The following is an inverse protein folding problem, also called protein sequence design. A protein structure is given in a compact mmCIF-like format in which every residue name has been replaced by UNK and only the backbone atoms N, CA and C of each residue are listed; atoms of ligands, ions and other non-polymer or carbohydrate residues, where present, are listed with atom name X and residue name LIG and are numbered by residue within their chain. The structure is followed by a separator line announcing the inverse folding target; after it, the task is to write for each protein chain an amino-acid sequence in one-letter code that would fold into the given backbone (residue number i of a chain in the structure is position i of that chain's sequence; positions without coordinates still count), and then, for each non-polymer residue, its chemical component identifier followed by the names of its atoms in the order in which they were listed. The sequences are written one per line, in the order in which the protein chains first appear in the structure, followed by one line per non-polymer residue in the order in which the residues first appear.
data_IF_759549876117
#
_entry.id   IF_759549876117
#
_cell.length_a   1.000
_cell.length_b   1.000
_cell.length_c   1.000
_cell.angle_alpha   90.00
_cell.angle_beta   90.00
_cell.angle_gamma   90.00
#
_symmetry.space_group_name_H-M   'P 1'
#
loop_
_entity.id
_entity.type
_entity.pdbx_description
1 polymer ?
#
# COMPACT_ATOMS: atom_id res chain seq x y z
N UNK A 1 -1.45 7.63 28.58
CA UNK A 1 -1.40 7.58 27.37
C UNK A 1 0.46 7.62 26.94
N UNK A 2 1.66 6.85 26.12
CA UNK A 2 2.63 7.35 26.37
C UNK A 2 2.58 8.81 25.76
N UNK A 3 3.95 9.70 26.42
CA UNK A 3 4.27 11.14 25.03
C UNK A 3 4.82 10.95 23.95
N UNK A 4 4.95 9.24 23.27
CA UNK A 4 5.17 9.03 21.85
C UNK A 4 3.77 8.83 21.23
N UNK A 5 2.93 8.12 21.94
CA UNK A 5 1.58 7.87 21.35
C UNK A 5 0.94 9.46 20.94
N UNK A 6 1.49 9.83 22.09
CA UNK A 6 0.24 11.75 21.85
C UNK A 6 1.12 12.19 20.39
N UNK A 7 2.40 12.32 20.42
CA UNK A 7 3.16 12.76 19.36
C UNK A 7 2.97 12.15 18.30
N UNK A 8 2.71 10.64 17.78
CA UNK A 8 1.76 10.24 17.24
C UNK A 8 1.18 10.49 16.69
N UNK A 9 0.16 11.32 17.39
CA UNK A 9 -1.19 10.76 16.89
C UNK A 9 -0.88 12.25 16.35
N UNK A 10 -0.86 13.86 16.87
CA UNK A 10 -0.44 14.85 16.74
C UNK A 10 -0.14 15.15 14.92
N UNK A 11 1.17 14.43 14.75
CA UNK A 11 1.59 14.24 13.64
C UNK A 11 0.67 13.56 12.77
N UNK A 12 0.14 12.75 12.84
CA UNK A 12 -0.48 12.16 11.94
C UNK A 12 -2.50 12.82 11.82
N UNK A 13 -2.65 13.45 12.29
CA UNK A 13 -3.54 14.18 12.76
C UNK A 13 -3.53 15.50 11.30
N UNK A 14 -2.10 16.23 11.95
CA UNK A 14 -2.02 17.26 11.26
C UNK A 14 -1.35 16.71 9.35
N UNK A 15 -1.14 15.41 9.43
CA UNK A 15 -0.97 14.82 8.09
C UNK A 15 -2.27 14.79 7.32
N UNK A 16 -3.28 14.54 8.17
CA UNK A 16 -4.49 14.75 7.74
C UNK A 16 -5.35 16.48 7.07
N UNK A 17 -4.84 16.78 7.69
CA UNK A 17 -5.72 18.28 7.66
C UNK A 17 -4.55 19.16 6.37
N UNK A 18 -3.51 18.46 6.67
CA UNK A 18 -2.56 19.22 5.25
C UNK A 18 -2.89 18.09 3.55
N UNK A 19 -3.36 16.96 3.93
CA UNK A 19 -4.21 16.42 2.71
C UNK A 19 -5.28 17.41 2.44
N UNK A 20 -6.21 17.26 3.00
CA UNK A 20 -7.60 17.90 3.44
C UNK A 20 -7.17 19.47 2.78
N UNK A 21 -6.01 20.19 2.96
CA UNK A 21 -5.89 21.38 2.30
C UNK A 21 -4.99 21.51 0.89
N UNK A 22 -4.23 20.60 0.72
CA UNK A 22 -3.64 20.70 -0.77
C UNK A 22 -3.77 19.83 -1.67
N UNK A 23 -4.42 18.29 -1.26
CA UNK A 23 -4.59 17.50 -2.44
C UNK A 23 -6.49 17.40 -2.34
N UNK A 24 -7.17 17.85 -1.43
CA UNK A 24 -8.55 17.76 -1.62
C UNK A 24 -9.17 18.83 -2.56
N UNK A 25 -8.47 18.62 -3.58
CA UNK A 25 -9.59 19.73 -4.55
C UNK A 25 -10.63 18.47 -6.08
N UNK A 26 -11.54 19.31 -5.08
CA UNK A 26 -12.53 18.59 -6.00
C UNK A 26 -13.20 19.21 -7.23
N UNK A 27 -12.38 18.71 -8.31
CA UNK A 27 -12.58 19.21 -9.67
C UNK A 27 -13.92 19.11 -9.96
N UNK A 28 -14.75 19.49 -9.98
CA UNK A 28 -16.74 19.06 -10.78
C UNK A 28 -16.08 18.45 -12.08
N UNK A 29 -16.50 17.70 -12.30
CA UNK A 29 -16.33 16.99 -13.89
C UNK A 29 -17.31 17.68 -14.55
N UNK A 30 -17.18 18.61 -15.51
CA UNK A 30 -17.68 18.94 -16.95
C UNK A 30 -17.57 18.42 -17.57
N UNK A 31 -18.60 17.62 -18.47
CA UNK A 31 -18.66 17.07 -19.99
C UNK A 31 -18.39 18.31 -21.01
N UNK A 32 -17.30 17.77 -22.08
CA UNK A 32 -17.20 18.25 -23.21
C UNK A 32 -16.06 19.09 -22.43
N UNK A 33 -15.54 19.30 -21.57
CA UNK A 33 -14.43 20.60 -21.19
C UNK A 33 -13.35 19.70 -20.30
N UNK A 34 -13.96 18.99 -18.88
CA UNK A 34 -12.69 18.21 -18.05
C UNK A 34 -12.28 17.32 -19.29
N UNK A 35 -10.67 16.96 -18.96
CA UNK A 35 -10.25 15.86 -19.59
C UNK A 35 -10.61 14.57 -18.89
N UNK A 36 -10.36 13.71 -19.59
CA UNK A 36 -11.24 12.26 -19.23
C UNK A 36 -9.42 11.69 -19.43
N UNK A 37 -8.72 11.30 -18.08
CA UNK A 37 -7.64 10.15 -18.17
C UNK A 37 -8.38 8.52 -18.30
N UNK A 38 -7.17 8.18 -19.09
CA UNK A 38 -7.65 6.77 -19.41
C UNK A 38 -7.49 5.91 -18.09
N UNK A 39 -6.70 6.34 -17.10
CA UNK A 39 -6.75 5.81 -16.17
C UNK A 39 -5.94 6.71 -15.18
N UNK A 40 -6.03 6.87 -13.43
CA UNK A 40 -5.96 7.14 -12.54
C UNK A 40 -5.54 6.63 -11.09
N UNK A 41 -4.88 7.85 -10.20
CA UNK A 41 -4.75 7.22 -9.21
C UNK A 41 -5.59 7.43 -8.27
N UNK A 42 -6.13 6.40 -7.39
CA UNK A 42 -7.39 6.57 -6.50
C UNK A 42 -6.28 6.23 -4.97
N UNK A 43 -6.56 7.64 -4.75
CA UNK A 43 -5.76 7.54 -3.19
C UNK A 43 -6.62 8.91 -2.44
N UNK A 44 -6.39 9.04 -0.98
CA UNK A 44 -7.10 9.69 0.21
C UNK A 44 -6.06 10.23 0.85
N UNK A 45 -6.91 10.55 1.99
CA UNK A 45 -5.77 10.96 2.76
C UNK A 45 -5.43 9.79 3.84
N UNK A 46 -5.56 8.55 3.90
CA UNK A 46 -5.45 7.37 4.03
C UNK A 46 -3.84 6.70 3.93
N UNK A 47 -3.81 6.95 2.18
CA UNK A 47 -2.40 6.84 2.25
C UNK A 47 -1.61 7.15 2.28
N UNK A 48 -1.12 8.54 3.05
CA UNK A 48 -0.59 9.37 3.21
C UNK A 48 -0.33 9.34 4.99
N UNK A 49 -1.34 8.91 5.28
CA UNK A 49 -1.21 8.58 6.62
C UNK A 49 -0.42 7.37 7.21
N UNK A 50 -1.04 6.28 6.70
CA UNK A 50 -0.20 4.94 6.45
C UNK A 50 1.40 5.51 6.58
N UNK A 51 1.59 5.89 5.05
CA UNK A 51 2.89 6.23 4.93
C UNK A 51 3.68 7.16 6.42
N UNK A 52 3.13 7.99 6.55
CA UNK A 52 3.41 8.98 7.51
C UNK A 52 3.82 7.44 8.97
N UNK A 53 2.73 6.99 9.29
CA UNK A 53 2.88 6.39 10.36
C UNK A 53 3.59 4.98 10.29
N UNK A 54 4.09 4.59 9.04
CA UNK A 54 5.23 3.75 9.01
C UNK A 54 6.45 4.36 9.17
N UNK A 55 6.70 5.12 8.67
CA UNK A 55 8.04 5.94 8.47
C UNK A 55 8.42 6.27 9.95
N UNK A 56 7.37 6.99 11.04
CA UNK A 56 7.47 7.09 12.43
C UNK A 56 7.58 5.72 12.97
N UNK A 57 7.75 4.66 12.50
CA UNK A 57 7.85 3.33 12.78
C UNK A 57 9.51 3.01 13.07
N UNK A 58 9.97 4.00 11.78
CA UNK A 58 11.33 3.42 11.27
C UNK A 58 12.03 2.63 10.69
N UNK A 59 10.34 1.73 9.98
CA UNK A 59 10.70 0.45 9.39
C UNK A 59 10.56 0.66 7.94
N UNK A 60 11.69 0.86 7.54
CA UNK A 60 12.04 1.09 5.67
C UNK A 60 12.08 -0.30 4.93
N UNK A 61 11.79 -1.36 5.12
CA UNK A 61 11.90 -2.93 4.81
C UNK A 61 10.56 -3.56 4.72
N UNK A 62 9.97 -4.88 4.31
CA UNK A 62 9.60 -5.48 4.88
C UNK A 62 8.89 -5.56 6.39
N UNK A 63 8.06 -5.71 6.55
CA UNK A 63 7.79 -4.90 7.69
C UNK A 63 6.13 -5.31 8.35
N UNK A 64 5.57 -4.40 9.67
CA UNK A 64 4.16 -5.33 9.99
C UNK A 64 3.07 -4.15 9.11
N UNK A 65 3.28 -3.78 7.84
CA UNK A 65 2.35 -3.45 7.12
C UNK A 65 2.58 -3.97 5.72
N UNK A 66 3.37 -4.58 5.70
CA UNK A 66 3.51 -5.79 4.36
C UNK A 66 3.09 -7.13 4.99
N UNK A 67 3.20 -7.36 5.97
CA UNK A 67 2.46 -8.84 6.08
C UNK A 67 1.02 -8.88 6.62
N UNK A 68 0.38 -7.49 6.71
CA UNK A 68 -1.16 -7.17 6.84
C UNK A 68 -1.65 -7.45 6.18
N UNK A 69 -0.62 -6.40 4.68
CA UNK A 69 -1.26 -6.27 3.38
C UNK A 69 -1.49 -7.90 2.73
N UNK A 70 -0.28 -8.77 3.48
CA UNK A 70 -0.16 -9.82 2.47
C UNK A 70 -1.75 -10.85 2.73
N UNK A 71 -1.91 -10.87 4.48
CA UNK A 71 -3.19 -11.53 5.19
C UNK A 71 -4.09 -11.07 4.65
N UNK A 72 -4.44 -9.69 4.55
CA UNK A 72 -5.62 -9.12 3.84
C UNK A 72 -5.79 -9.80 2.02
N UNK A 73 -5.07 -9.26 1.66
CA UNK A 73 -5.16 -9.92 0.03
C UNK A 73 -5.20 -11.26 -0.06
N UNK A 74 -4.32 -12.17 1.00
CA UNK A 74 -4.78 -13.69 0.48
C UNK A 74 -6.11 -13.98 0.61
N UNK A 75 -6.73 -12.91 2.08
CA UNK A 75 -7.77 -13.49 2.83
C UNK A 75 -9.09 -13.19 1.38
N UNK A 76 -8.76 -11.68 0.86
CA UNK A 76 -9.76 -11.62 -0.21
C UNK A 76 -9.84 -12.12 -1.60
N UNK A 77 -8.60 -12.40 -1.24
CA UNK A 77 -8.35 -13.56 -3.26
C UNK A 77 -9.16 -14.57 -2.66
N UNK A 78 -9.14 -15.09 -1.87
CA UNK A 78 -9.43 -17.02 -1.06
C UNK A 78 -8.45 -17.83 -1.78
N UNK A 79 -7.16 -17.04 -1.51
CA UNK A 79 -6.12 -17.85 -1.74
C UNK A 79 -5.18 -18.01 -0.07
N UNK A 80 -4.62 -19.38 0.04
CA UNK A 80 -3.53 -19.93 0.99
C UNK A 80 -2.86 -18.48 1.83
N UNK A 81 -2.11 -18.38 1.05
CA UNK A 81 -1.01 -17.51 0.90
C UNK A 81 -0.75 -16.23 -0.38
N UNK A 82 -0.19 -14.99 0.35
CA UNK A 82 0.25 -14.09 -0.37
C UNK A 82 1.84 -13.66 -0.03
N UNK A 83 2.35 -13.14 -1.09
CA UNK A 83 3.33 -12.36 -0.40
C UNK A 83 3.82 -11.57 -1.40
N UNK A 84 4.62 -10.34 -1.07
CA UNK A 84 4.88 -8.81 -1.52
C UNK A 84 6.28 -9.50 -2.09
N UNK A 85 6.37 -8.72 -3.29
CA UNK A 85 8.02 -8.62 -4.00
C UNK A 85 8.09 -7.56 -4.55
N UNK A 86 9.63 -7.00 -4.43
CA UNK A 86 9.58 -5.29 -4.87
C UNK A 86 10.29 -5.32 -6.22
N UNK A 87 10.63 -6.65 -7.13
CA UNK A 87 10.20 -6.66 -8.62
C UNK A 87 10.12 -7.94 -9.04
N UNK A 88 10.21 -7.84 -10.31
CA UNK A 88 9.94 -9.23 -11.25
C UNK A 88 11.01 -10.25 -11.14
N UNK A 89 12.11 -9.74 -11.00
CA UNK A 89 13.28 -10.40 -10.96
C UNK A 89 13.22 -11.21 -9.52
N UNK A 90 12.93 -10.85 -8.48
CA UNK A 90 12.81 -11.68 -7.41
C UNK A 90 11.97 -12.60 -7.44
N UNK A 91 10.16 -12.33 -8.00
CA UNK A 91 9.07 -13.09 -8.10
C UNK A 91 9.57 -13.98 -8.89
N UNK A 92 10.58 -14.47 -10.09
CA UNK A 92 10.70 -15.90 -10.90
C UNK A 92 11.53 -16.31 -10.30
N UNK A 93 12.65 -15.67 -9.04
CA UNK A 93 13.44 -16.79 -8.29
C UNK A 93 12.86 -17.07 -7.13
N UNK A 94 11.81 -16.22 -6.91
CA UNK A 94 10.93 -17.40 -5.57
C UNK A 94 9.67 -18.27 -6.49
N UNK A 95 9.45 -17.97 -7.64
CA UNK A 95 8.94 -19.07 -8.26
C UNK A 95 9.49 -20.38 -8.33
N UNK A 96 10.75 -20.07 -8.92
CA UNK A 96 11.71 -21.38 -9.00
C UNK A 96 12.24 -22.05 -7.74
N UNK A 97 12.14 -21.16 -6.75
CA UNK A 97 11.61 -22.17 -5.61
C UNK A 97 11.07 -23.39 -5.25
N UNK A 98 9.76 -21.72 -5.53
CA UNK A 98 8.16 -22.89 -5.01
C UNK A 98 8.40 -24.31 -5.92
N UNK A 99 8.81 -24.26 -7.45
CA UNK A 99 8.26 -25.54 -7.78
C UNK A 99 9.13 -26.45 -7.25
N UNK A 100 9.80 -26.48 -6.47
CA UNK A 100 10.72 -27.48 -6.39
C UNK A 100 9.96 -27.56 -4.74
N UNK A 101 9.12 -26.98 -4.41
CA UNK A 101 8.70 -27.59 -2.73
C UNK A 101 6.89 -27.58 -2.85
N UNK A 102 6.75 -28.82 -3.58
CA UNK A 102 5.56 -28.71 -4.72
C UNK A 102 4.32 -29.53 -3.64
N UNK A 103 4.46 -28.64 -2.68
CA UNK A 103 2.73 -28.84 -1.48
C UNK A 103 2.39 -27.48 -0.90
N UNK A 104 2.81 -26.17 -1.63
CA UNK A 104 2.15 -24.66 -1.16
C UNK A 104 1.28 -24.37 -2.08
N UNK A 105 0.02 -23.94 -1.47
CA UNK A 105 -0.69 -23.45 -2.30
C UNK A 105 -0.56 -22.53 -3.12
N UNK A 106 -1.36 -21.52 -3.46
CA UNK A 106 -1.12 -21.02 -5.07
C UNK A 106 -0.36 -19.33 -4.13
N UNK A 107 0.93 -18.88 -5.03
CA UNK A 107 1.40 -17.79 -4.25
C UNK A 107 0.68 -16.92 -5.36
N UNK A 108 0.77 -15.79 -5.06
CA UNK A 108 -0.02 -14.53 -5.60
C UNK A 108 0.87 -13.77 -5.66
N UNK A 109 1.79 -12.70 -6.44
CA UNK A 109 2.56 -11.76 -5.98
C UNK A 109 1.89 -10.82 -7.04
N UNK A 110 2.35 -9.15 -6.34
CA UNK A 110 1.51 -7.80 -7.07
C UNK A 110 3.18 -7.35 -7.14
N UNK A 111 3.45 -6.72 -8.03
CA UNK A 111 4.65 -5.91 -8.30
C UNK A 111 4.06 -4.76 -8.30
N UNK A 112 4.42 -3.73 -7.32
CA UNK A 112 3.98 -2.29 -7.11
C UNK A 112 4.66 -1.57 -8.57
N UNK A 113 3.74 -1.75 -9.41
CA UNK A 113 4.03 -0.81 -10.52
C UNK A 113 4.66 0.69 -9.96
N UNK A 114 6.20 1.09 -10.20
CA UNK A 114 6.68 2.14 -10.28
C UNK A 114 6.61 2.69 -11.57
N UNK A 115 5.45 3.77 -12.15
CA UNK A 115 5.47 4.82 -13.24
C UNK A 115 5.99 5.86 -12.42
#
# INVERSE_FOLDING_TARGET
MSKKEELKRQILQLTREYYNEVHKTSKVFEPGKSFVNYGGRYFNDEEMVNLVDSSLDFWLTAGPWAHKFETRLAKWLGVKHCALTNSFLILTHRLHCSFFCSSLGTILTIDPVYE
#
